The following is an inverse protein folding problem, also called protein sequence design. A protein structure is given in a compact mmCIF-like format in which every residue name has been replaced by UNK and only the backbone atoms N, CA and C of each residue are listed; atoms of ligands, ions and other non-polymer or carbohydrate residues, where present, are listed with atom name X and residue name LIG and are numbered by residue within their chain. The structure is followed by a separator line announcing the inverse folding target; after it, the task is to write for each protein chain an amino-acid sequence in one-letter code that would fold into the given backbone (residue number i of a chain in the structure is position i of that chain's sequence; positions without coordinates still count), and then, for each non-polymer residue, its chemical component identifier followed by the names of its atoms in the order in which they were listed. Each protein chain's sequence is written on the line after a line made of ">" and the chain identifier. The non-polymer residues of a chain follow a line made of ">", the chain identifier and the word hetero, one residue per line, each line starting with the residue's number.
data_IF_788381840194
#
_entry.id   IF_788381840194
#
_cell.length_a   1.000
_cell.length_b   1.000
_cell.length_c   1.000
_cell.angle_alpha   90.00
_cell.angle_beta   90.00
_cell.angle_gamma   90.00
#
_symmetry.space_group_name_H-M   'P 1'
#
loop_
_entity.id
_entity.type
_entity.pdbx_description
1 polymer ?
#
# COMPACT_ATOMS: atom_id res chain seq x y z
N UNK A 1 6.56 6.48 -8.41
CA UNK A 1 8.07 5.99 -7.88
C UNK A 1 7.67 5.80 -6.23
N UNK A 2 8.00 6.66 -5.49
CA UNK A 2 7.95 6.57 -3.92
C UNK A 2 6.39 5.54 -3.55
N UNK A 3 5.51 5.73 -4.24
CA UNK A 3 4.86 5.31 -3.51
C UNK A 3 4.13 3.49 -3.89
N UNK A 4 4.42 2.87 -4.29
CA UNK A 4 5.01 1.27 -5.15
C UNK A 4 5.62 0.88 -3.48
N UNK A 5 6.97 1.59 -3.79
CA UNK A 5 8.13 1.48 -2.78
C UNK A 5 7.38 1.61 -0.95
N UNK A 6 6.77 2.25 -0.90
CA UNK A 6 6.25 2.20 0.48
C UNK A 6 5.32 1.26 0.35
N UNK A 7 4.27 0.86 -0.45
CA UNK A 7 3.21 0.12 -0.41
C UNK A 7 4.26 -1.78 -0.23
N UNK A 8 5.13 -1.46 -0.75
CA UNK A 8 6.24 -2.75 -1.08
C UNK A 8 6.85 -3.07 0.58
N UNK A 9 6.54 -2.02 1.04
CA UNK A 9 7.51 -2.14 2.12
C UNK A 9 6.43 -2.21 3.34
N UNK A 10 5.75 -1.57 3.18
CA UNK A 10 3.95 -2.09 4.12
C UNK A 10 3.74 -3.55 4.04
N UNK A 11 3.84 -4.50 2.73
CA UNK A 11 3.45 -5.47 2.06
C UNK A 11 4.47 -6.41 2.94
N UNK A 12 6.14 -6.49 2.86
CA UNK A 12 7.11 -7.24 3.63
C UNK A 12 7.16 -7.21 5.14
N UNK A 13 6.33 -6.29 5.35
CA UNK A 13 6.28 -5.94 6.79
C UNK A 13 5.40 -6.37 7.58
N UNK A 14 4.41 -7.32 6.62
CA UNK A 14 3.45 -7.99 6.73
C UNK A 14 1.84 -7.13 7.29
N UNK A 15 1.67 -6.05 7.24
CA UNK A 15 0.78 -5.02 6.96
C UNK A 15 -0.89 -5.77 5.87
N UNK A 16 -1.43 -5.47 6.65
CA UNK A 16 -2.80 -5.60 5.96
C UNK A 16 -3.17 -4.47 4.15
N UNK A 17 -3.75 -4.40 3.31
CA UNK A 17 -3.86 -3.21 2.60
C UNK A 17 -4.52 -2.51 3.22
N UNK A 18 -5.12 -2.52 4.51
CA UNK A 18 -6.32 -1.57 5.03
C UNK A 18 -5.34 -0.84 6.32
N UNK A 19 -4.17 -1.53 6.67
CA UNK A 19 -3.15 -0.61 7.38
C UNK A 19 -2.45 -0.15 6.90
N UNK A 20 -1.97 -0.69 5.60
CA UNK A 20 -1.18 0.49 4.71
C UNK A 20 -1.74 1.96 4.48
N UNK A 21 -3.17 1.23 4.05
CA UNK A 21 -3.81 2.60 3.73
C UNK A 21 -4.22 3.71 4.60
N UNK A 22 -4.20 3.24 5.68
CA UNK A 22 -4.24 4.21 7.65
C UNK A 22 -3.56 4.76 7.51
N UNK A 23 -1.89 4.14 7.39
CA UNK A 23 -0.80 5.03 7.72
C UNK A 23 -0.30 6.01 6.36
N UNK A 24 -0.95 5.74 5.00
CA UNK A 24 -0.32 6.45 4.45
C UNK A 24 -1.55 7.29 4.16
N UNK A 25 -2.60 7.68 4.88
CA UNK A 25 -3.57 8.59 4.83
C UNK A 25 -3.18 9.62 6.03
N UNK A 26 -2.45 9.26 7.06
CA UNK A 26 -1.87 10.08 8.21
C UNK A 26 -0.43 10.61 7.71
N UNK A 27 0.13 10.08 6.74
CA UNK A 27 1.42 10.74 6.96
C UNK A 27 1.09 11.71 5.26
N UNK A 28 -0.16 11.42 4.13
CA UNK A 28 0.24 12.30 3.44
C UNK A 28 -1.41 12.67 2.66
N UNK A 29 -2.41 12.09 3.74
CA UNK A 29 -3.26 13.07 3.92
C UNK A 29 -3.82 12.75 2.07
N UNK A 30 -4.55 13.72 1.69
CA UNK A 30 -5.35 13.84 0.27
C UNK A 30 -4.62 13.01 -0.82
N UNK A 31 -3.24 12.90 -0.65
CA UNK A 31 -2.07 13.05 -1.61
C UNK A 31 -2.12 11.21 -1.17
N UNK A 32 -2.61 10.45 -0.17
CA UNK A 32 -2.73 9.39 -0.37
C UNK A 32 -3.38 8.45 -1.18
N UNK A 33 -3.35 7.26 -1.60
CA UNK A 33 -3.84 6.45 -2.63
C UNK A 33 -5.08 5.95 -1.49
N UNK A 34 -6.06 5.59 -2.82
CA UNK A 34 -7.41 5.03 -2.18
C UNK A 34 -7.19 3.70 -1.56
N UNK A 35 -7.84 3.21 -0.76
CA UNK A 35 -8.24 2.20 -0.04
C UNK A 35 -8.03 0.85 -1.37
N UNK A 36 -8.74 1.44 -2.54
CA UNK A 36 -9.21 0.40 -3.78
C UNK A 36 -7.48 0.18 -4.51
N UNK A 37 -7.07 0.74 -4.39
CA UNK A 37 -5.78 0.98 -4.95
C UNK A 37 -4.65 0.33 -4.07
N UNK A 38 -4.51 0.36 -2.91
CA UNK A 38 -3.85 -0.42 -1.68
C UNK A 38 -4.11 -1.97 -2.27
N UNK A 39 -5.73 -1.82 -1.92
CA UNK A 39 -5.94 -3.32 -2.64
C UNK A 39 -5.55 -4.17 -3.64
N UNK A 40 -5.40 -3.39 -4.30
CA UNK A 40 -5.33 -4.01 -6.32
C UNK A 40 -3.53 -4.32 -5.87
N UNK A 41 -2.95 -2.97 -5.70
CA UNK A 41 -1.56 -3.38 -5.13
C UNK A 41 -1.16 -4.47 -4.29
N UNK A 42 -1.35 -4.69 -3.03
CA UNK A 42 -1.42 -5.87 -2.49
C UNK A 42 -1.73 -7.29 -2.95
N UNK A 43 -2.86 -7.49 -3.42
CA UNK A 43 -3.47 -8.56 -4.62
C UNK A 43 -1.58 -8.50 -5.98
N UNK A 44 -1.45 -7.66 -6.21
CA UNK A 44 -0.05 -8.20 -7.37
C UNK A 44 0.76 -9.03 -6.46
N UNK A 45 1.35 -7.99 -5.33
CA UNK A 45 2.18 -8.49 -4.80
C UNK A 45 2.21 -9.79 -4.23
N UNK A 46 1.01 -10.54 -3.71
CA UNK A 46 0.92 -11.88 -3.50
C UNK A 46 1.09 -12.91 -4.89
N UNK A 47 0.53 -12.14 -5.86
CA UNK A 47 0.31 -13.08 -6.92
C UNK A 47 2.69 -12.73 -7.63
N UNK A 48 3.22 -12.39 -6.96
CA UNK A 48 5.04 -11.91 -7.33
C UNK A 48 4.55 -11.04 -7.92
N UNK A 49 3.96 -10.58 -8.35
CA UNK A 49 3.98 -9.07 -9.09
C UNK A 49 4.03 -7.55 -8.75
N UNK A 50 5.77 -7.11 -8.24
CA UNK A 50 5.90 -6.47 -7.70
C UNK A 50 6.19 -4.84 -8.11
#
# INVERSE_FOLDING_TARGET
>A
KYLREVLIFCFNWEKSAAEAHRMLVEVYGDAAPTDKSCREWFRRFKDGDF
#
